data_IF_419637516379
#
_entry.id   IF_419637516379
#
_cell.length_a   1.000
_cell.length_b   1.000
_cell.length_c   1.000
_cell.angle_alpha   90.00
_cell.angle_beta   90.00
_cell.angle_gamma   90.00
#
_symmetry.space_group_name_H-M   'P 1'
#
loop_
_entity.id
_entity.type
_entity.pdbx_description
1 polymer ?
#
# COMPACT_ATOMS: atom_id res chain seq x y z
N UNK A 1 -17.37 -43.63 -25.92
CA UNK A 1 -16.91 -42.78 -24.57
C UNK A 1 -16.15 -41.84 -24.93
N UNK A 2 -16.94 -40.34 -24.85
CA UNK A 2 -16.35 -39.31 -25.13
C UNK A 2 -17.50 -37.91 -24.56
N UNK A 3 -17.56 -38.39 -23.41
CA UNK A 3 -18.90 -37.30 -22.38
C UNK A 3 -17.73 -36.55 -20.84
N UNK A 4 -16.78 -37.07 -21.05
CA UNK A 4 -15.95 -36.90 -19.69
C UNK A 4 -15.08 -35.61 -19.88
N UNK A 5 -14.84 -35.42 -21.05
CA UNK A 5 -13.90 -33.78 -21.16
C UNK A 5 -14.59 -32.44 -21.18
N UNK A 6 -15.80 -32.39 -21.45
CA UNK A 6 -16.36 -31.37 -21.33
C UNK A 6 -16.93 -31.51 -19.88
N UNK A 7 -17.06 -32.17 -18.95
CA UNK A 7 -17.39 -32.09 -17.23
C UNK A 7 -16.74 -31.22 -16.11
N UNK A 8 -15.11 -31.83 -16.73
CA UNK A 8 -14.35 -30.59 -15.86
C UNK A 8 -13.60 -29.22 -16.37
N UNK A 9 -14.51 -29.09 -17.38
CA UNK A 9 -14.54 -27.42 -17.76
C UNK A 9 -14.41 -26.20 -17.01
N UNK A 10 -16.04 -26.91 -16.79
CA UNK A 10 -16.72 -25.93 -15.52
C UNK A 10 -15.81 -25.87 -14.19
N UNK A 11 -15.22 -27.05 -13.49
CA UNK A 11 -14.66 -26.90 -12.76
C UNK A 11 -13.33 -26.07 -12.71
N UNK A 12 -12.43 -26.13 -13.73
CA UNK A 12 -11.55 -25.20 -14.09
C UNK A 12 -11.77 -23.89 -14.28
N UNK A 13 -12.73 -23.16 -14.73
CA UNK A 13 -13.57 -22.53 -14.59
C UNK A 13 -13.77 -21.78 -13.59
N UNK A 14 -14.27 -22.44 -13.15
CA UNK A 14 -14.83 -22.18 -11.10
C UNK A 14 -13.76 -21.99 -10.61
N UNK A 15 -12.64 -23.09 -10.59
CA UNK A 15 -11.34 -22.53 -9.81
C UNK A 15 -10.45 -22.00 -10.21
N UNK A 16 -10.42 -21.39 -11.53
CA UNK A 16 -9.60 -20.17 -11.81
C UNK A 16 -10.57 -19.05 -11.41
N UNK A 17 -12.09 -18.72 -11.57
CA UNK A 17 -12.46 -17.38 -10.87
C UNK A 17 -12.43 -17.71 -9.73
N UNK A 18 -12.40 -18.09 -8.87
CA UNK A 18 -12.39 -18.20 -7.54
C UNK A 18 -10.96 -18.08 -7.27
N UNK A 19 -10.05 -18.75 -7.90
CA UNK A 19 -8.55 -17.62 -7.76
C UNK A 19 -8.22 -16.73 -7.98
N UNK A 20 -8.45 -16.19 -8.99
CA UNK A 20 -8.77 -14.65 -9.39
C UNK A 20 -9.61 -13.57 -8.07
N UNK A 21 -10.96 -14.43 -7.89
CA UNK A 21 -11.60 -13.54 -6.78
C UNK A 21 -10.74 -13.47 -5.77
N UNK A 22 -10.48 -14.39 -5.12
CA UNK A 22 -9.48 -14.71 -3.76
C UNK A 22 -8.33 -13.54 -3.86
N UNK A 23 -7.48 -13.20 -4.96
CA UNK A 23 -6.59 -12.69 -5.33
C UNK A 23 -7.04 -10.97 -5.23
N UNK A 24 -8.10 -11.08 -5.58
CA UNK A 24 -8.64 -9.42 -5.43
C UNK A 24 -9.25 -9.16 -4.40
N UNK A 25 -9.59 -10.09 -2.69
CA UNK A 25 -10.00 -9.76 -1.80
C UNK A 25 -8.88 -9.87 -1.34
N UNK A 26 -7.74 -10.70 -1.24
CA UNK A 26 -6.86 -10.59 -0.45
C UNK A 26 -6.04 -8.98 -0.17
N UNK A 27 -5.73 -8.82 1.43
CA UNK A 27 -5.09 -7.21 1.27
C UNK A 27 -4.00 -7.48 1.34
N UNK A 28 -3.17 -6.38 0.39
CA UNK A 28 -2.13 -6.24 0.20
C UNK A 28 -0.82 -6.76 1.18
N UNK A 29 -0.03 -7.40 0.48
CA UNK A 29 1.07 -7.52 2.02
C UNK A 29 2.29 -7.13 1.79
N UNK A 30 3.01 -6.64 2.02
CA UNK A 30 4.06 -6.19 2.40
C UNK A 30 5.14 -6.64 3.35
N UNK A 31 6.54 -6.50 3.59
CA UNK A 31 7.04 -6.71 4.94
C UNK A 31 7.02 -5.53 5.74
N UNK A 32 7.56 -5.68 7.04
CA UNK A 32 7.57 -4.62 7.66
C UNK A 32 8.80 -3.56 7.51
N UNK A 33 9.19 -2.46 7.15
CA UNK A 33 10.47 -1.35 6.64
C UNK A 33 11.10 -1.73 8.04
N UNK A 34 12.63 -1.60 7.92
CA UNK A 34 13.60 -1.67 8.78
C UNK A 34 13.08 -0.68 10.10
N UNK A 35 13.27 0.23 9.84
CA UNK A 35 13.05 1.35 10.33
C UNK A 35 11.41 1.99 10.49
N UNK A 36 10.83 1.31 11.58
CA UNK A 36 9.71 1.38 11.87
C UNK A 36 9.53 1.87 13.60
N UNK A 37 8.63 2.72 14.07
CA UNK A 37 8.39 2.72 15.46
C UNK A 37 7.17 2.12 15.78
N UNK A 38 7.41 0.77 16.46
CA UNK A 38 6.27 -0.06 17.27
C UNK A 38 5.68 0.80 17.97
N UNK A 39 4.08 0.17 18.39
CA UNK A 39 2.64 0.52 18.92
C UNK A 39 1.28 0.63 18.28
N UNK A 40 0.23 1.28 18.65
CA UNK A 40 -1.01 0.91 17.86
C UNK A 40 -1.20 1.29 16.75
N UNK A 41 0.15 2.50 16.17
CA UNK A 41 0.03 2.84 15.09
C UNK A 41 2.05 3.03 14.84
N UNK A 42 2.01 2.76 13.50
CA UNK A 42 3.14 2.71 12.92
C UNK A 42 4.16 4.01 12.13
N UNK A 43 4.86 4.62 12.06
CA UNK A 43 5.24 5.28 11.13
C UNK A 43 6.10 4.77 10.39
N UNK A 44 5.78 4.56 9.02
CA UNK A 44 6.65 4.42 8.08
C UNK A 44 7.84 5.88 6.79
N UNK A 45 8.69 5.60 7.39
CA UNK A 45 9.43 6.88 6.59
C UNK A 45 9.32 6.43 5.10
N UNK A 46 9.04 7.51 4.50
CA UNK A 46 8.55 8.24 2.82
C UNK A 46 9.25 8.75 1.93
N UNK A 47 10.00 8.41 1.05
CA UNK A 47 10.68 9.57 0.67
C UNK A 47 10.86 9.60 -1.26
N UNK A 48 10.66 10.88 -1.89
CA UNK A 48 10.45 10.87 -3.69
C UNK A 48 12.22 9.85 -3.94
N UNK A 49 11.72 8.76 -4.11
CA UNK A 49 13.10 8.04 -4.69
C UNK A 49 12.52 7.49 -5.89
N UNK A 50 13.69 6.56 -6.72
CA UNK A 50 13.80 5.52 -8.27
C UNK A 50 13.53 4.11 -7.23
N UNK A 51 12.47 3.46 -7.78
CA UNK A 51 12.32 2.46 -7.34
C UNK A 51 13.55 0.98 -7.30
N UNK A 52 13.35 0.36 -6.21
CA UNK A 52 15.00 -0.26 -6.17
C UNK A 52 14.30 -1.23 -6.69
N UNK A 53 15.75 -2.13 -7.27
CA UNK A 53 15.16 -4.26 -7.42
C UNK A 53 15.56 -4.78 -6.84
N UNK A 54 16.31 -4.49 -5.23
CA UNK A 54 16.06 -5.70 -4.22
C UNK A 54 15.64 -5.80 -3.09
N UNK A 55 14.87 -4.55 -2.17
CA UNK A 55 14.12 -4.60 -1.35
C UNK A 55 12.77 -3.95 -1.81
N UNK A 56 11.73 -4.12 -0.72
CA UNK A 56 10.58 -3.39 -0.34
C UNK A 56 10.91 -1.78 -0.23
N UNK A 57 10.24 -0.97 -1.28
CA UNK A 57 10.11 0.84 -1.19
C UNK A 57 9.26 1.34 -0.99
N UNK A 58 9.08 2.23 -0.69
CA UNK A 58 7.64 3.45 0.23
C UNK A 58 8.61 4.44 -0.60
N UNK A 59 7.63 5.04 -1.95
CA UNK A 59 7.85 5.87 -2.31
C UNK A 59 6.71 7.46 -2.50
N UNK A 60 7.21 8.67 -1.86
CA UNK A 60 6.59 9.49 -1.99
C UNK A 60 6.42 10.14 -3.24
N UNK A 61 5.29 10.70 -3.40
CA UNK A 61 5.16 11.28 -5.02
C UNK A 61 4.51 12.67 -4.89
N UNK A 62 4.53 13.76 -5.37
CA UNK A 62 3.60 14.86 -5.14
C UNK A 62 3.44 15.37 -6.61
N UNK A 63 1.60 15.08 -7.09
CA UNK A 63 1.58 16.07 -8.52
C UNK A 63 1.33 17.45 -8.33
N UNK A 64 1.52 18.05 -9.91
CA UNK A 64 1.29 19.45 -10.05
C UNK A 64 -0.10 20.22 -9.23
N UNK A 65 -1.00 18.99 -8.63
CA UNK A 65 -2.50 19.80 -8.28
C UNK A 65 -2.34 19.79 -6.69
N UNK A 66 -0.82 19.63 -6.21
CA UNK A 66 -0.52 19.21 -4.75
C UNK A 66 -0.87 18.36 -3.98
N UNK A 67 -1.73 17.19 -4.83
CA UNK A 67 -1.75 15.94 -3.96
C UNK A 67 -0.95 15.30 -3.83
N UNK A 68 -0.34 14.09 -2.49
CA UNK A 68 0.65 13.27 -1.88
C UNK A 68 0.06 11.89 -2.40
N UNK A 69 1.04 11.11 -2.75
CA UNK A 69 0.78 9.71 -2.74
C UNK A 69 1.72 8.60 -2.33
N UNK A 70 1.51 7.59 -1.56
CA UNK A 70 3.07 6.87 -1.30
C UNK A 70 2.29 5.41 -1.60
N UNK A 71 3.46 5.08 -2.95
CA UNK A 71 3.29 4.36 -3.48
C UNK A 71 4.56 2.92 -2.64
N UNK A 72 4.01 2.08 -2.28
CA UNK A 72 4.76 0.50 -1.98
C UNK A 72 4.85 -0.68 -2.77
N UNK A 73 6.27 -0.71 -3.28
CA UNK A 73 6.70 -1.49 -4.34
C UNK A 73 7.63 -2.49 -3.36
N UNK A 74 7.29 -3.92 -3.86
CA UNK A 74 8.11 -5.24 -3.36
C UNK A 74 8.63 -5.69 -4.81
N UNK A 75 10.21 -5.65 -4.67
CA UNK A 75 10.50 -6.33 -5.85
C UNK A 75 10.38 -5.31 -7.08
N UNK A 76 9.80 -4.01 -7.35
CA UNK A 76 9.48 -3.25 -8.14
C UNK A 76 8.22 -3.48 -8.72
N UNK A 77 7.31 -4.74 -7.92
CA UNK A 77 5.96 -4.62 -8.14
C UNK A 77 5.25 -3.62 -7.15
N UNK A 78 4.68 -3.04 -8.07
CA UNK A 78 3.42 -2.08 -7.46
C UNK A 78 2.75 -2.99 -6.43
N UNK A 79 2.45 -2.73 -5.14
CA UNK A 79 1.64 -3.70 -4.23
C UNK A 79 0.79 -3.10 -3.73
N UNK A 80 0.93 -1.58 -3.27
CA UNK A 80 -0.15 -0.65 -3.19
C UNK A 80 0.08 0.69 -2.91
N UNK A 81 -1.43 1.51 -2.97
CA UNK A 81 -1.10 3.16 -3.22
C UNK A 81 -1.99 3.62 -2.21
N UNK A 82 -1.50 4.44 -1.43
CA UNK A 82 -1.88 5.55 -0.31
C UNK A 82 -2.48 6.99 -1.29
N UNK A 83 -3.34 6.88 -1.51
CA UNK A 83 -3.64 8.72 -1.78
C UNK A 83 -3.84 9.28 -1.01
N UNK A 84 -3.32 10.54 -1.09
CA UNK A 84 -3.69 11.64 0.07
C UNK A 84 -5.32 12.15 -0.62
N UNK A 85 -6.03 12.53 0.88
CA UNK A 85 -7.27 12.92 0.66
C UNK A 85 -7.77 14.12 1.26
N UNK A 86 -8.58 14.92 0.76
CA UNK A 86 -9.27 16.29 0.96
C UNK A 86 -7.78 17.53 0.72
N UNK A 87 -8.00 18.14 1.45
CA UNK A 87 -7.52 19.54 1.52
C UNK A 87 -6.01 19.29 2.68
N UNK A 88 -4.52 19.36 2.37
CA UNK A 88 -3.37 19.10 3.20
C UNK A 88 -3.80 20.54 4.58
N UNK A 89 -3.60 19.90 5.91
CA UNK A 89 -3.39 20.49 6.93
C UNK A 89 -2.01 20.87 6.97
N UNK A 90 -1.71 22.28 7.18
CA UNK A 90 -0.05 22.71 8.17
C UNK A 90 0.20 22.71 9.35
N UNK A 91 1.07 21.65 9.96
CA UNK A 91 1.22 21.25 11.48
C UNK A 91 2.67 21.77 11.00
N UNK A 92 2.84 22.62 12.21
CA UNK A 92 3.98 23.56 12.24
C UNK A 92 4.61 23.73 10.83
N UNK A 93 5.89 22.82 10.08
CA UNK A 93 6.00 23.70 8.75
C UNK A 93 5.79 22.10 8.13
N UNK A 94 5.55 20.89 8.37
CA UNK A 94 5.14 19.85 7.48
C UNK A 94 3.48 20.33 6.98
N UNK A 95 3.76 19.68 5.95
CA UNK A 95 1.84 19.37 5.14
C UNK A 95 1.25 18.06 5.15
N UNK A 96 0.41 17.55 6.34
CA UNK A 96 -0.46 16.81 6.24
C UNK A 96 -1.72 16.29 5.62
N UNK A 97 -1.50 15.07 5.05
CA UNK A 97 -2.37 14.89 4.16
C UNK A 97 -3.57 13.78 4.91
N UNK A 98 -4.19 13.49 5.21
CA UNK A 98 -5.74 12.50 5.44
C UNK A 98 -5.17 11.39 4.08
N UNK A 99 -5.48 10.18 4.56
CA UNK A 99 -5.11 9.63 3.43
C UNK A 99 -5.99 7.74 4.32
N UNK A 100 -6.18 6.98 3.34
CA UNK A 100 -6.81 5.80 3.55
C UNK A 100 -6.40 4.25 2.45
N UNK A 101 -6.49 3.19 2.71
CA UNK A 101 -6.40 2.04 2.32
C UNK A 101 -5.54 0.76 3.63
N UNK A 102 -5.99 0.00 3.05
CA UNK A 102 -5.60 -1.20 3.71
C UNK A 102 -4.11 -1.55 3.70
N UNK A 103 -3.36 -2.54 4.48
CA UNK A 103 -2.17 -3.07 4.03
C UNK A 103 -1.80 -4.19 4.94
N UNK A 104 -1.58 -5.20 4.73
CA UNK A 104 -0.91 -6.28 5.87
C UNK A 104 0.79 -6.25 5.55
N UNK A 105 1.33 -5.79 6.86
CA UNK A 105 2.36 -6.04 7.07
C UNK A 105 2.87 -6.94 8.36
N UNK A 106 3.86 -8.15 7.79
CA UNK A 106 4.34 -9.35 8.38
C UNK A 106 3.29 -9.80 9.66
N UNK A 107 1.85 -10.32 8.28
CA UNK A 107 0.74 -10.56 9.06
C UNK A 107 -0.65 -9.87 9.65
N UNK A 108 0.05 -8.60 9.89
CA UNK A 108 -0.74 -7.77 10.64
C UNK A 108 -1.61 -6.64 9.58
N UNK A 109 -2.50 -6.70 10.28
CA UNK A 109 -3.96 -5.87 9.10
C UNK A 109 -3.45 -4.38 9.92
N UNK A 110 -3.12 -3.42 8.94
CA UNK A 110 -2.72 -1.99 9.14
C UNK A 110 -4.09 -0.93 7.98
N UNK A 111 -4.14 0.00 8.61
CA UNK A 111 -4.92 1.36 8.11
C UNK A 111 -4.28 2.41 7.72
N UNK A 112 -4.13 3.06 6.85
CA UNK A 112 -3.41 4.19 6.97
C UNK A 112 -4.24 5.33 6.94
N UNK A 113 -3.60 6.54 7.90
CA UNK A 113 -4.54 7.62 7.95
C UNK A 113 -4.23 8.86 7.59
N UNK A 114 -2.51 8.76 7.80
CA UNK A 114 -2.10 10.24 7.38
C UNK A 114 -0.90 9.83 6.75
N UNK A 115 -0.49 11.08 5.78
CA UNK A 115 0.64 11.05 4.84
C UNK A 115 1.35 12.68 5.31
N UNK A 116 2.29 12.41 5.93
CA UNK A 116 3.44 13.47 6.56
C UNK A 116 4.56 13.76 5.70
N UNK A 117 4.70 15.18 4.88
CA UNK A 117 5.33 15.13 4.17
C UNK A 117 6.54 16.50 4.71
N UNK A 118 7.55 16.79 4.68
CA UNK A 118 8.68 17.63 4.68
C UNK A 118 8.54 18.99 4.12
N UNK A 119 8.85 20.24 3.87
CA UNK A 119 8.53 21.28 3.52
C UNK A 119 9.41 21.35 2.31
N UNK A 120 10.68 20.70 2.08
CA UNK A 120 11.30 20.42 1.32
C UNK A 120 10.24 19.93 -0.52
N UNK A 121 9.05 18.54 0.11
CA UNK A 121 8.53 17.59 -0.29
C UNK A 121 9.21 16.29 -1.29
N UNK A 122 10.23 16.48 0.06
CA UNK A 122 11.16 15.05 -0.75
C UNK A 122 11.24 13.57 0.50
N UNK A 123 10.93 14.18 1.40
CA UNK A 123 10.39 12.77 2.57
C UNK A 123 9.32 13.27 3.74
N UNK A 124 9.30 12.19 4.37
CA UNK A 124 8.23 12.22 5.20
C UNK A 124 7.84 11.19 5.62
N UNK A 125 6.59 11.00 6.34
CA UNK A 125 5.93 9.65 7.03
C UNK A 125 4.81 9.49 6.57
N UNK A 126 4.58 8.03 6.18
CA UNK A 126 2.86 7.33 6.34
C UNK A 126 2.62 7.19 7.82
N UNK A 127 1.81 7.34 8.05
CA UNK A 127 0.86 7.06 9.30
C UNK A 127 -0.03 5.53 9.34
N UNK A 128 0.43 4.14 9.30
CA UNK A 128 -0.32 3.13 9.55
C UNK A 128 -0.84 2.73 11.14
N UNK A 129 -2.48 2.99 11.31
CA UNK A 129 -3.11 2.23 12.25
C UNK A 129 -3.47 0.72 12.38
N UNK A 130 -2.69 0.07 13.79
CA UNK A 130 -3.65 -1.43 13.57
C UNK A 130 -4.52 -1.47 13.51
N UNK A 131 -5.25 -2.41 12.39
CA UNK A 131 -7.13 -2.79 12.73
C UNK A 131 -7.09 -4.13 13.93
N UNK A 132 -7.90 -3.51 14.59
CA UNK A 132 -7.98 -4.84 15.80
C UNK A 132 -9.11 -5.81 15.29
#
# INVERSE_FOLDING_TARGET
>A
MRRLARKNWIWIILLAGFLIIYKLHSTPSAEIPAHYSDGSSIRIPVKTQNVTTQNETWTLTRNSAGAAFVSVYNHQRLVQIFPSSGHPEHRHQDLVFATHGNITLSGVLYQAEQIVVDPANQSGFIILKKVN
#
